data_IF_595143074160
#
_entry.id   IF_595143074160
#
_cell.length_a   1.000
_cell.length_b   1.000
_cell.length_c   1.000
_cell.angle_alpha   90.00
_cell.angle_beta   90.00
_cell.angle_gamma   90.00
#
_symmetry.space_group_name_H-M   'P 1'
#
loop_
_entity.id
_entity.type
_entity.pdbx_description
1 polymer ?
#
# COMPACT_ATOMS: atom_id res chain seq x y z
N UNK A 1 -14.86 -11.44 -17.49
CA UNK A 1 -14.05 -10.27 -18.64
C UNK A 1 -13.94 -11.57 -19.58
N UNK A 2 -14.27 -11.72 -20.72
CA UNK A 2 -13.63 -12.79 -21.66
C UNK A 2 -12.46 -12.45 -22.15
N UNK A 3 -11.49 -13.38 -21.68
CA UNK A 3 -9.65 -13.25 -22.60
C UNK A 3 -9.68 -14.18 -23.39
N UNK A 4 -10.69 -14.22 -24.85
CA UNK A 4 -10.44 -15.06 -26.06
C UNK A 4 -11.03 -13.73 -27.00
N UNK A 5 -9.96 -12.77 -27.19
CA UNK A 5 -9.59 -11.76 -28.39
C UNK A 5 -8.00 -11.78 -28.17
N UNK A 6 -7.49 -12.10 -28.86
CA UNK A 6 -5.81 -12.21 -29.70
C UNK A 6 -5.75 -10.67 -29.64
N UNK A 7 -5.16 -10.16 -29.17
CA UNK A 7 -4.10 -8.90 -29.06
C UNK A 7 -3.58 -8.68 -27.67
N UNK A 8 -2.57 -7.57 -28.17
CA UNK A 8 -1.51 -6.91 -26.80
C UNK A 8 -2.30 -6.14 -25.73
N UNK A 9 -2.05 -6.34 -24.88
CA UNK A 9 -2.54 -5.28 -23.56
C UNK A 9 -2.58 -3.85 -24.19
N UNK A 10 -3.94 -3.28 -23.91
CA UNK A 10 -4.27 -1.79 -24.39
C UNK A 10 -3.83 -1.20 -23.43
N UNK A 11 -2.78 -0.46 -23.26
CA UNK A 11 -2.06 0.23 -22.35
C UNK A 11 -2.02 1.57 -22.20
N UNK A 12 -2.68 1.75 -23.71
CA UNK A 12 -3.11 3.45 -23.90
C UNK A 12 -4.00 3.73 -23.02
N UNK A 13 -5.28 2.87 -23.33
CA UNK A 13 -6.15 2.81 -22.66
C UNK A 13 -6.16 3.56 -21.00
N UNK A 14 -5.58 2.54 -20.24
CA UNK A 14 -5.36 2.88 -18.54
C UNK A 14 -4.18 3.86 -18.52
N UNK A 15 -3.46 3.81 -19.27
CA UNK A 15 -2.15 5.18 -19.39
C UNK A 15 -3.45 6.62 -19.52
N UNK A 16 -4.10 6.66 -20.45
CA UNK A 16 -5.03 7.77 -20.95
C UNK A 16 -6.07 8.05 -19.83
N UNK A 17 -6.48 7.14 -18.63
CA UNK A 17 -6.72 7.55 -17.58
C UNK A 17 -6.17 7.90 -16.34
N UNK A 18 -4.48 7.51 -16.48
CA UNK A 18 -3.68 7.92 -15.36
C UNK A 18 -2.99 8.83 -16.01
N UNK A 19 -3.16 9.86 -17.51
CA UNK A 19 -2.71 10.64 -17.76
C UNK A 19 -3.08 12.28 -16.84
N UNK A 20 -4.56 12.31 -16.29
CA UNK A 20 -4.71 13.48 -15.80
C UNK A 20 -4.49 13.53 -13.81
N UNK A 21 -4.02 14.49 -13.76
CA UNK A 21 -3.31 14.75 -12.82
C UNK A 21 -4.49 14.66 -11.82
N UNK A 22 -5.62 14.87 -11.73
CA UNK A 22 -6.63 14.63 -10.98
C UNK A 22 -7.10 13.23 -10.36
N UNK A 23 -7.20 12.54 -11.53
CA UNK A 23 -7.51 10.95 -11.10
C UNK A 23 -6.08 10.27 -11.12
N UNK A 24 -4.72 10.68 -11.32
CA UNK A 24 -3.84 9.80 -10.53
C UNK A 24 -3.31 10.61 -9.13
N UNK A 25 -4.06 11.68 -8.54
CA UNK A 25 -3.86 12.04 -7.37
C UNK A 25 -5.45 11.04 -6.50
N UNK A 26 -6.31 10.62 -7.25
CA UNK A 26 -7.41 9.81 -6.71
C UNK A 26 -6.64 8.62 -6.42
N UNK A 27 -6.13 8.08 -7.67
CA UNK A 27 -5.49 6.47 -7.50
C UNK A 27 -4.44 6.01 -6.66
N UNK A 28 -3.62 7.51 -6.32
CA UNK A 28 -2.88 7.46 -5.80
C UNK A 28 -3.19 7.31 -3.93
N UNK A 29 -4.35 8.43 -4.21
CA UNK A 29 -5.08 8.49 -2.64
C UNK A 29 -6.27 6.68 -1.97
N UNK A 30 -6.23 6.23 -3.27
CA UNK A 30 -6.95 4.96 -2.95
C UNK A 30 -5.81 4.19 -2.79
N UNK A 31 -4.31 3.86 -3.23
CA UNK A 31 -3.30 2.84 -3.33
C UNK A 31 -3.15 2.04 -1.74
N UNK A 32 -3.70 2.89 -0.75
CA UNK A 32 -3.68 2.40 0.71
C UNK A 32 -5.02 0.94 1.00
N UNK A 33 -5.57 0.78 -0.02
CA UNK A 33 -6.78 -0.21 -0.26
C UNK A 33 -7.97 0.39 0.66
N UNK A 34 -8.08 1.48 1.03
CA UNK A 34 -8.66 2.41 1.83
C UNK A 34 -10.40 2.32 1.24
N UNK A 35 -11.33 2.34 1.38
CA UNK A 35 -12.29 2.69 0.56
C UNK A 35 -13.37 4.29 1.13
N UNK A 36 -13.01 5.05 0.10
CA UNK A 36 -12.81 6.54 0.83
C UNK A 36 -14.39 7.08 -0.38
N UNK A 37 -14.71 8.28 0.42
CA UNK A 37 -16.54 8.93 -0.16
C UNK A 37 -16.11 9.64 -1.69
N UNK A 38 -16.44 10.13 -2.46
CA UNK A 38 -16.73 10.74 -3.01
C UNK A 38 -15.67 12.53 -2.68
N UNK A 39 -16.64 12.87 -1.62
CA UNK A 39 -16.37 14.14 -1.52
C UNK A 39 -14.71 14.34 -0.83
N UNK A 40 -14.22 13.56 -0.39
CA UNK A 40 -12.93 13.29 0.16
C UNK A 40 -11.87 12.89 -0.84
N UNK A 41 -12.38 12.11 -1.92
CA UNK A 41 -11.51 12.10 -3.13
C UNK A 41 -11.51 13.53 -3.81
N UNK A 42 -12.41 14.32 -3.75
CA UNK A 42 -12.51 15.30 -4.55
C UNK A 42 -11.78 16.46 -3.50
N UNK A 43 -12.01 16.85 -2.47
CA UNK A 43 -10.48 17.32 -1.22
C UNK A 43 -8.96 16.92 -1.72
N UNK A 44 -8.84 16.07 -1.59
CA UNK A 44 -7.34 15.62 -1.72
C UNK A 44 -6.97 15.66 -3.63
N UNK A 45 -7.39 15.83 -4.28
CA UNK A 45 -7.80 16.15 -5.50
C UNK A 45 -7.56 17.41 -6.13
N UNK A 46 -8.03 18.27 -4.78
CA UNK A 46 -8.66 19.78 -4.84
C UNK A 46 -9.23 20.17 -6.22
N UNK A 47 -10.41 19.50 -6.21
CA UNK A 47 -11.05 19.84 -7.68
C UNK A 47 -12.74 19.83 -7.07
N UNK A 48 -13.71 20.60 -7.98
CA UNK A 48 -14.77 20.71 -7.20
C UNK A 48 -15.28 18.97 -7.30
N UNK A 49 -16.83 19.19 -6.46
CA UNK A 49 -17.09 17.69 -6.20
C UNK A 49 -17.63 17.23 -8.16
N UNK A 50 -18.41 17.94 -8.83
CA UNK A 50 -18.96 17.85 -10.03
C UNK A 50 -17.62 17.21 -10.95
N UNK A 51 -16.49 17.40 -10.84
CA UNK A 51 -15.29 17.21 -11.79
C UNK A 51 -14.81 16.19 -11.29
N UNK A 52 -14.73 15.84 -9.37
CA UNK A 52 -14.53 14.33 -9.19
C UNK A 52 -15.47 13.61 -9.21
N UNK A 53 -16.91 13.99 -9.33
CA UNK A 53 -17.75 12.47 -10.02
C UNK A 53 -17.82 12.06 -11.34
N UNK A 54 -17.40 13.22 -12.33
CA UNK A 54 -16.74 12.75 -13.50
C UNK A 54 -15.47 11.88 -13.80
N UNK A 55 -13.96 12.41 -12.54
CA UNK A 55 -13.29 11.29 -12.60
C UNK A 55 -13.41 10.01 -12.37
N UNK A 56 -14.34 10.00 -11.59
CA UNK A 56 -14.38 8.54 -10.59
C UNK A 56 -15.17 8.09 -11.69
N UNK A 57 -16.38 8.24 -12.68
CA UNK A 57 -17.14 7.63 -13.28
C UNK A 57 -15.97 7.08 -14.34
N UNK A 58 -15.33 7.83 -15.05
CA UNK A 58 -14.15 7.53 -15.93
C UNK A 58 -13.37 6.19 -15.45
N UNK A 59 -12.56 6.53 -14.21
CA UNK A 59 -12.02 5.46 -13.65
C UNK A 59 -12.98 4.22 -12.91
N UNK A 60 -13.72 4.49 -12.72
CA UNK A 60 -14.98 2.72 -12.52
C UNK A 60 -14.96 2.53 -13.83
N UNK A 61 -15.36 2.93 -15.03
CA UNK A 61 -16.15 2.46 -16.33
C UNK A 61 -14.41 1.93 -17.18
N UNK A 62 -13.39 2.73 -17.10
CA UNK A 62 -12.05 2.18 -17.27
C UNK A 62 -11.50 0.77 -16.05
N UNK A 63 -12.67 0.24 -15.08
CA UNK A 63 -12.65 -0.96 -14.37
C UNK A 63 -10.86 -0.33 -13.37
N UNK A 64 -10.70 0.81 -12.96
CA UNK A 64 -9.46 0.95 -12.04
C UNK A 64 -9.78 0.96 -10.65
N UNK A 65 -11.10 1.55 -10.51
CA UNK A 65 -11.93 1.75 -9.23
C UNK A 65 -13.36 1.26 -9.43
N UNK A 66 -13.66 0.81 -7.95
CA UNK A 66 -14.79 -0.03 -7.90
C UNK A 66 -15.56 1.17 -6.99
N UNK A 67 -16.80 1.15 -6.96
CA UNK A 67 -18.11 1.76 -6.20
C UNK A 67 -18.72 0.99 -5.66
N UNK A 68 -19.01 1.48 -4.14
CA UNK A 68 -20.26 0.82 -2.93
C UNK A 68 -21.12 1.86 -2.87
N UNK A 69 -22.18 1.73 -2.97
CA UNK A 69 -23.39 2.96 -2.15
C UNK A 69 -23.82 2.43 -0.62
N UNK A 70 -23.73 2.97 0.03
CA UNK A 70 -24.18 2.92 1.74
C UNK A 70 -25.41 4.14 2.05
N UNK A 71 -26.36 3.94 1.53
CA UNK A 71 -27.65 4.37 1.33
C UNK A 71 -27.58 6.01 0.79
N UNK A 72 -27.01 6.79 0.93
CA UNK A 72 -27.05 8.23 -0.04
C UNK A 72 -25.41 8.57 -0.98
N UNK A 73 -24.53 7.96 -0.03
CA UNK A 73 -23.57 7.74 0.12
C UNK A 73 -22.44 6.90 -1.17
N UNK A 74 -21.63 7.18 -1.89
CA UNK A 74 -20.48 6.37 -2.65
C UNK A 74 -19.81 6.35 -1.95
N UNK A 75 -18.89 5.37 -2.11
CA UNK A 75 -17.61 5.13 -1.39
C UNK A 75 -16.89 4.81 -2.76
N UNK A 76 -15.65 4.42 -2.59
CA UNK A 76 -14.61 3.81 -3.79
C UNK A 76 -13.43 3.55 -3.45
N UNK A 77 -12.85 2.66 -3.84
CA UNK A 77 -11.48 1.84 -3.92
C UNK A 77 -11.43 1.23 -4.96
N UNK A 78 -9.98 1.23 -4.90
CA UNK A 78 -8.85 0.84 -6.15
C UNK A 78 -9.52 -1.11 -6.40
N UNK A 79 -9.92 -1.34 -7.30
CA UNK A 79 -10.31 -2.68 -8.05
C UNK A 79 -9.32 -3.88 -7.63
N UNK A 80 -8.08 -3.55 -7.77
CA UNK A 80 -7.59 -4.61 -7.12
C UNK A 80 -5.51 -4.49 -6.74
N UNK A 81 -5.14 -5.45 -6.15
CA UNK A 81 -3.90 -5.30 -6.10
C UNK A 81 -3.12 -4.98 -7.34
N UNK A 82 -3.25 -5.49 -8.26
CA UNK A 82 -2.68 -5.66 -9.73
C UNK A 82 -2.70 -3.99 -9.93
N UNK A 83 -4.15 -3.14 -10.09
CA UNK A 83 -3.84 -1.73 -10.21
C UNK A 83 -2.64 -1.00 -9.15
N UNK A 84 -2.72 -1.34 -8.01
CA UNK A 84 -1.70 -0.61 -6.67
C UNK A 84 -0.18 -0.98 -7.39
N UNK A 85 -0.11 -2.22 -7.50
CA UNK A 85 1.25 -2.52 -7.93
C UNK A 85 1.91 -1.88 -9.40
N UNK A 86 0.47 -1.72 -10.46
CA UNK A 86 1.53 -0.47 -11.72
C UNK A 86 1.10 0.55 -11.11
N UNK A 87 0.74 1.03 -10.18
CA UNK A 87 0.82 2.49 -9.60
C UNK A 87 2.53 2.92 -8.86
N UNK A 88 2.15 1.85 -8.28
CA UNK A 88 3.46 1.53 -7.80
C UNK A 88 4.82 1.75 -8.53
N UNK A 89 4.92 0.84 -9.53
CA UNK A 89 5.55 0.34 -10.48
C UNK A 89 5.61 2.15 -11.52
N UNK A 90 4.83 2.61 -11.86
CA UNK A 90 5.07 3.63 -12.46
C UNK A 90 5.20 5.16 -11.31
N UNK A 91 5.11 5.30 -10.15
CA UNK A 91 5.67 5.70 -9.50
C UNK A 91 7.54 5.76 -9.20
N UNK A 92 7.94 4.19 -9.74
CA UNK A 92 9.85 3.99 -9.51
C UNK A 92 10.18 5.12 -10.78
N UNK A 93 9.42 5.11 -12.04
CA UNK A 93 10.01 6.12 -12.86
C UNK A 93 9.54 7.17 -13.57
N UNK A 94 8.76 7.52 -12.15
CA UNK A 94 8.08 8.95 -12.13
C UNK A 94 9.35 10.02 -11.81
N UNK A 95 8.86 11.22 -12.07
CA UNK A 95 9.78 12.22 -11.48
C UNK A 95 9.17 12.86 -10.31
N UNK A 96 9.86 13.35 -8.99
CA UNK A 96 9.50 13.75 -8.19
C UNK A 96 8.65 15.06 -8.14
N UNK A 97 7.37 14.92 -7.44
CA UNK A 97 6.42 16.22 -7.70
C UNK A 97 7.38 17.43 -6.58
N UNK A 98 7.75 18.62 -6.81
CA UNK A 98 8.25 19.54 -6.39
C UNK A 98 7.07 19.74 -5.25
N UNK A 99 7.78 20.33 -4.09
CA UNK A 99 7.34 20.57 -2.77
C UNK A 99 7.43 22.08 -2.51
N UNK A 100 6.71 22.61 -2.44
CA UNK A 100 6.00 23.83 -2.30
C UNK A 100 5.72 24.47 -0.98
N UNK A 101 6.28 23.57 -0.07
CA UNK A 101 5.58 24.27 1.16
C UNK A 101 5.87 23.58 2.68
N UNK A 102 6.59 23.43 3.42
CA UNK A 102 6.67 22.72 4.83
C UNK A 102 5.72 21.95 5.30
N UNK A 103 4.68 21.72 5.17
CA UNK A 103 3.32 21.11 5.66
C UNK A 103 3.68 19.82 4.14
N UNK A 104 3.54 20.35 2.51
CA UNK A 104 4.17 19.49 1.51
C UNK A 104 5.24 18.53 2.10
N UNK A 105 6.56 19.02 2.65
CA UNK A 105 7.32 18.64 3.10
C UNK A 105 6.98 17.47 3.82
N UNK A 106 6.51 17.98 4.99
CA UNK A 106 6.61 16.78 6.37
C UNK A 106 5.57 15.83 5.88
N UNK A 107 4.28 15.89 4.76
CA UNK A 107 3.68 15.09 4.39
C UNK A 107 4.16 14.29 3.57
N UNK A 108 5.27 14.52 2.65
CA UNK A 108 6.03 13.56 2.11
C UNK A 108 7.02 12.72 2.44
N UNK A 109 7.80 12.88 3.47
CA UNK A 109 8.53 12.53 4.43
C UNK A 109 8.03 11.16 5.24
N UNK A 110 6.09 12.00 5.87
CA UNK A 110 5.87 10.99 6.58
C UNK A 110 5.53 9.51 5.68
N UNK A 111 4.71 9.89 4.57
CA UNK A 111 4.85 9.20 3.41
C UNK A 111 5.98 8.11 2.90
N UNK A 112 6.55 8.68 2.95
CA UNK A 112 8.13 8.12 2.62
C UNK A 112 8.66 6.94 3.81
N UNK A 113 8.57 8.09 4.90
CA UNK A 113 9.02 6.61 6.24
C UNK A 113 8.06 5.76 6.58
N UNK A 114 6.46 5.70 6.26
CA UNK A 114 5.52 4.64 6.87
C UNK A 114 4.34 4.87 6.04
N UNK A 115 3.87 4.11 5.27
CA UNK A 115 2.91 4.06 4.18
C UNK A 115 1.95 2.34 4.26
N UNK A 116 0.67 2.65 3.35
CA UNK A 116 -0.08 1.54 3.43
C UNK A 116 0.51 1.19 1.93
N UNK A 117 0.92 0.36 1.24
CA UNK A 117 0.42 -0.43 -0.03
C UNK A 117 -0.38 -1.66 -0.17
N UNK A 118 -1.45 -0.92 -0.74
CA UNK A 118 -3.24 -1.84 -0.66
C UNK A 118 -3.33 -2.03 1.12
N UNK A 119 -2.96 -3.29 0.92
CA UNK A 119 -2.91 -4.01 2.62
C UNK A 119 -1.98 -4.04 3.75
N UNK A 120 -0.66 -3.48 3.28
CA UNK A 120 0.85 -4.36 3.63
C UNK A 120 1.35 -3.14 4.05
N UNK A 121 2.25 -3.32 4.83
CA UNK A 121 3.58 -2.11 5.41
C UNK A 121 4.05 -1.39 3.92
N UNK A 122 4.53 -0.55 3.91
CA UNK A 122 5.69 -0.36 2.88
C UNK A 122 6.43 1.38 3.41
N UNK A 123 7.24 2.06 2.42
CA UNK A 123 7.97 3.17 2.76
C UNK A 123 9.32 2.31 3.67
N UNK A 124 9.76 3.20 4.10
CA UNK A 124 11.20 3.10 4.64
C UNK A 124 10.85 1.89 6.07
N UNK A 125 9.84 1.66 6.60
CA UNK A 125 9.57 1.07 7.92
C UNK A 125 8.78 -0.16 7.10
N UNK A 126 8.29 -0.37 5.72
CA UNK A 126 7.92 -1.78 5.59
C UNK A 126 9.24 -2.48 4.91
N UNK A 127 10.08 -1.61 4.28
CA UNK A 127 11.79 -2.48 3.76
C UNK A 127 12.31 -2.59 4.92
N UNK A 128 12.40 -1.90 5.98
CA UNK A 128 13.15 -2.24 7.33
C UNK A 128 12.69 -3.53 8.14
N UNK A 129 11.39 -3.66 8.15
CA UNK A 129 10.80 -4.41 8.80
C UNK A 129 10.66 -5.85 7.90
N UNK A 130 10.72 -5.55 6.62
CA UNK A 130 10.97 -7.06 5.43
C UNK A 130 12.27 -7.51 6.24
N UNK A 131 13.40 -6.69 6.03
CA UNK A 131 15.21 -6.56 6.17
C UNK A 131 15.05 -7.56 7.80
N UNK A 132 14.41 -7.13 8.70
CA UNK A 132 14.12 -7.34 10.18
C UNK A 132 14.15 -8.95 9.80
N UNK A 133 12.67 -9.14 9.05
CA UNK A 133 12.24 -10.93 9.23
C UNK A 133 13.20 -11.74 8.38
N UNK A 134 14.08 -11.13 7.45
CA UNK A 134 15.08 -11.99 6.80
C UNK A 134 16.36 -12.02 7.76
N UNK A 135 16.78 -10.96 8.73
CA UNK A 135 17.85 -11.22 9.34
C UNK A 135 17.24 -12.30 10.65
N UNK A 136 15.73 -12.37 10.82
CA UNK A 136 15.29 -13.56 11.83
C UNK A 136 15.14 -15.17 11.17
N UNK A 137 15.34 -15.39 9.80
CA UNK A 137 15.30 -16.23 9.28
C UNK A 137 13.68 -16.43 9.05
N UNK A 138 13.28 -15.63 9.41
CA UNK A 138 11.42 -15.60 9.14
C UNK A 138 11.05 -15.97 7.52
N UNK A 139 11.92 -14.98 7.18
CA UNK A 139 11.51 -14.70 5.77
C UNK A 139 13.42 -15.35 4.74
N UNK A 140 13.11 -15.79 3.99
CA UNK A 140 14.26 -16.33 3.16
C UNK A 140 14.03 -15.45 1.57
N UNK A 141 14.87 -15.26 0.74
CA UNK A 141 14.74 -14.47 -0.47
C UNK A 141 15.11 -15.14 -1.43
N UNK A 142 14.31 -14.83 -2.62
CA UNK A 142 14.27 -15.48 -3.40
C UNK A 142 14.16 -14.46 -4.63
N UNK A 143 14.13 -15.23 -6.20
CA UNK A 143 14.13 -14.39 -7.02
C UNK A 143 13.45 -13.19 -7.19
N UNK A 144 12.20 -13.62 -7.14
CA UNK A 144 10.40 -13.06 -7.19
C UNK A 144 9.71 -12.78 -5.60
N UNK A 145 10.04 -13.12 -4.87
CA UNK A 145 9.79 -12.83 -3.04
C UNK A 145 10.86 -13.46 -2.45
N UNK A 146 9.63 -14.10 -1.10
CA UNK A 146 10.32 -14.40 -0.24
C UNK A 146 9.36 -15.76 0.07
N UNK A 147 10.22 -16.81 0.29
CA UNK A 147 9.56 -18.09 1.23
C UNK A 147 9.93 -17.82 2.44
N UNK A 148 8.52 -18.10 2.84
CA UNK A 148 8.15 -18.61 4.35
C UNK A 148 8.87 -19.44 5.13
N UNK A 149 9.68 -19.32 6.52
CA UNK A 149 10.32 -20.38 7.04
C UNK A 149 9.50 -21.39 8.09
N UNK A 150 9.42 -22.38 8.55
CA UNK A 150 8.87 -23.05 9.41
C UNK A 150 9.18 -22.36 10.64
N UNK A 151 10.11 -22.00 11.05
CA UNK A 151 10.41 -21.43 12.44
C UNK A 151 9.98 -19.50 12.08
N UNK A 152 9.75 -19.15 10.96
CA UNK A 152 8.46 -18.06 10.80
C UNK A 152 7.22 -18.16 10.57
N UNK A 153 7.07 -19.06 10.65
CA UNK A 153 5.36 -19.35 10.64
C UNK A 153 5.20 -19.22 12.24
N UNK A 154 5.77 -20.19 12.65
CA UNK A 154 5.80 -20.47 14.56
C UNK A 154 5.72 -19.02 15.62
N UNK A 155 7.34 -18.22 14.45
CA UNK A 155 7.53 -17.00 15.19
C UNK A 155 6.03 -16.30 15.17
N UNK A 156 6.06 -16.04 13.88
CA UNK A 156 4.82 -15.00 13.73
C UNK A 156 2.94 -15.43 13.93
N UNK A 157 3.37 -16.74 14.21
CA UNK A 157 2.13 -17.54 14.90
C UNK A 157 1.95 -16.90 16.60
N UNK A 158 2.88 -16.84 16.62
CA UNK A 158 3.05 -16.88 18.54
C UNK A 158 3.72 -15.44 18.81
N UNK A 159 3.70 -14.39 17.30
CA UNK A 159 3.23 -13.16 17.92
C UNK A 159 2.35 -12.28 17.66
N UNK A 160 0.95 -13.67 17.33
CA UNK A 160 -0.15 -13.65 17.28
C UNK A 160 -0.92 -12.84 15.34
N UNK A 161 -0.10 -13.12 14.31
CA UNK A 161 -0.58 -13.15 13.21
C UNK A 161 -1.37 -14.27 12.79
N UNK A 162 -2.82 -13.65 12.38
CA UNK A 162 -3.45 -14.63 11.48
C UNK A 162 -3.07 -15.81 10.46
N UNK A 163 -3.00 -16.73 10.84
CA UNK A 163 -2.29 -17.49 9.84
C UNK A 163 -3.42 -18.59 8.91
N UNK A 164 -4.90 -18.12 9.48
CA UNK A 164 -5.68 -18.84 9.06
C UNK A 164 -6.20 -18.86 7.44
N UNK A 165 -5.71 -18.11 6.53
CA UNK A 165 -5.37 -18.52 5.58
C UNK A 165 -5.06 -19.71 4.62
N UNK A 166 -5.06 -19.89 3.43
CA UNK A 166 -4.70 -21.39 2.62
C UNK A 166 -3.00 -21.27 2.99
N UNK A 167 -2.47 -22.27 3.88
CA UNK A 167 -1.46 -22.95 4.24
C UNK A 167 -0.14 -22.19 2.64
N UNK A 168 -0.46 -22.42 2.04
CA UNK A 168 0.38 -22.82 1.03
C UNK A 168 0.58 -21.60 0.37
N UNK A 169 -0.46 -20.34 0.52
CA UNK A 169 -0.57 -19.08 0.38
C UNK A 169 0.47 -18.15 0.98
N UNK A 170 0.50 -18.88 2.16
CA UNK A 170 1.30 -17.90 3.53
C UNK A 170 3.02 -18.86 3.34
N UNK A 171 3.43 -19.45 2.47
CA UNK A 171 4.50 -20.07 2.24
C UNK A 171 5.36 -19.09 1.47
N UNK A 172 4.66 -18.31 0.54
CA UNK A 172 5.30 -17.81 -0.40
C UNK A 172 4.49 -16.03 -0.15
N UNK A 173 5.82 -15.15 -0.26
CA UNK A 173 5.22 -13.57 0.05
C UNK A 173 5.75 -13.28 -1.46
N UNK A 174 5.04 -12.67 -2.40
CA UNK A 174 6.12 -11.44 -3.40
C UNK A 174 6.26 -10.53 -2.77
N UNK A 175 7.50 -10.04 -3.47
CA UNK A 175 8.25 -8.77 -3.30
C UNK A 175 7.34 -7.77 -4.07
N UNK A 176 7.69 -6.73 -3.82
CA UNK A 176 7.39 -5.64 -4.21
C UNK A 176 8.20 -4.22 -4.05
N UNK A 177 8.93 -3.39 -4.97
CA UNK A 177 9.98 -2.59 -5.21
C UNK A 177 9.51 -1.14 -4.58
N UNK A 178 9.41 -0.78 -3.19
CA UNK A 178 9.33 0.43 -3.00
C UNK A 178 9.89 1.58 -3.39
N UNK A 179 8.55 2.16 -4.18
CA UNK A 179 8.89 3.74 -4.98
C UNK A 179 9.90 4.70 -4.30
N UNK A 180 10.21 4.70 -2.94
CA UNK A 180 10.27 5.92 -2.24
C UNK A 180 12.49 5.21 -1.85
N UNK A 181 12.31 4.02 -1.30
CA UNK A 181 13.13 3.34 -0.86
C UNK A 181 14.13 2.47 -1.31
N UNK A 182 13.79 2.62 -3.18
CA UNK A 182 13.92 1.62 -4.14
C UNK A 182 14.37 0.29 -3.87
N UNK A 183 13.96 -0.45 -2.45
CA UNK A 183 14.31 -1.68 -2.49
C UNK A 183 12.78 -2.50 -1.86
N UNK A 184 13.15 -4.25 -1.98
CA UNK A 184 12.08 -5.20 -2.02
C UNK A 184 11.79 -5.10 -0.67
N UNK A 185 10.19 -5.31 -0.20
CA UNK A 185 9.48 -5.47 0.72
C UNK A 185 8.25 -5.89 0.07
N UNK A 186 8.06 -7.34 1.63
CA UNK A 186 7.50 -8.21 0.97
C UNK A 186 5.96 -7.82 0.92
N UNK A 187 5.48 -8.46 0.32
CA UNK A 187 3.71 -8.47 -0.22
C UNK A 187 3.01 -9.40 0.11
N UNK A 188 1.56 -9.23 -0.63
CA UNK A 188 0.69 -10.29 -0.27
C UNK A 188 -0.09 -10.54 0.92
N UNK A 189 -0.57 -12.28 1.26
CA UNK A 189 -1.46 -12.31 2.30
C UNK A 189 -0.79 -12.48 3.79
N UNK A 190 0.46 -12.59 3.61
CA UNK A 190 0.99 -12.81 4.88
C UNK A 190 1.62 -11.36 5.41
N UNK A 191 1.90 -10.41 4.67
CA UNK A 191 2.13 -9.31 4.81
C UNK A 191 0.84 -8.39 5.19
N UNK A 192 -0.41 -8.99 4.90
CA UNK A 192 -1.29 -8.27 5.19
C UNK A 192 -2.09 -8.60 6.53
N UNK A 193 -1.70 -10.18 6.82
CA UNK A 193 -1.86 -10.77 8.12
C UNK A 193 -1.04 -9.76 9.72
N UNK A 194 0.14 -9.74 8.43
CA UNK A 194 1.42 -8.98 9.35
C UNK A 194 1.09 -7.29 9.93
N UNK A 195 1.01 -6.83 8.97
CA UNK A 195 0.56 -5.65 8.88
C UNK A 195 -0.82 -5.44 10.11
N UNK A 196 -2.18 -6.11 9.77
CA UNK A 196 -3.25 -6.13 9.85
C UNK A 196 -2.74 -6.12 12.06
N UNK A 197 -2.35 -7.20 12.19
CA UNK A 197 -1.31 -7.77 13.66
C UNK A 197 -0.91 -6.02 14.47
N UNK A 198 -0.30 -5.52 13.57
CA UNK A 198 0.62 -4.36 14.14
C UNK A 198 -0.27 -2.61 14.37
N UNK A 199 -1.77 -3.28 13.40
CA UNK A 199 -2.69 -2.08 13.87
C UNK A 199 -3.49 -2.26 14.88
N UNK A 200 -3.99 -3.55 15.41
CA UNK A 200 -4.57 -4.10 16.39
C UNK A 200 -3.96 -4.29 17.28
N UNK A 201 -2.47 -4.04 17.56
CA UNK A 201 -1.78 -3.74 18.81
C UNK A 201 -1.39 -2.11 19.01
N UNK A 202 -2.16 -1.57 18.20
CA UNK A 202 -1.49 -0.14 18.21
C UNK A 202 0.05 0.45 18.11
N UNK A 203 0.39 -0.57 17.63
CA UNK A 203 2.20 -0.29 17.06
C UNK A 203 1.77 0.86 15.92
N UNK A 204 1.08 0.88 15.13
CA UNK A 204 1.43 1.68 14.22
C UNK A 204 -0.37 2.28 13.58
N UNK A 205 -0.54 3.56 13.47
CA UNK A 205 -1.57 4.15 13.69
C UNK A 205 -1.52 4.61 11.61
N UNK A 206 -2.82 4.54 11.18
CA UNK A 206 -3.23 5.98 9.89
C UNK A 206 -3.73 7.21 10.58
N UNK A 207 -2.93 7.67 9.43
CA UNK A 207 -2.90 9.37 9.57
C UNK A 207 -4.54 9.90 9.05
N UNK A 208 -5.02 10.73 9.37
CA UNK A 208 -6.40 11.04 8.72
C UNK A 208 -6.14 11.68 7.45
N UNK A 209 -6.85 11.58 6.14
CA UNK A 209 -6.65 12.11 4.84
C UNK A 209 -5.38 12.11 4.43
N UNK A 210 -4.23 10.90 4.90
CA UNK A 210 -3.10 10.42 3.70
C UNK A 210 -2.94 8.76 4.20
N UNK A 211 -2.06 8.60 3.47
CA UNK A 211 -1.90 6.97 3.18
C UNK A 211 -0.42 6.90 4.09
N UNK A 212 -0.22 7.89 4.87
CA UNK A 212 0.84 8.26 5.95
C UNK A 212 0.66 7.29 6.97
N UNK A 213 1.63 6.12 7.33
CA UNK A 213 1.52 5.13 8.83
C UNK A 213 2.10 6.30 9.50
N UNK A 214 2.00 5.88 10.86
CA UNK A 214 2.70 6.97 11.95
C UNK A 214 2.83 5.60 13.00
N UNK A 215 4.08 5.42 13.33
CA UNK A 215 5.11 4.14 14.52
C UNK A 215 4.32 4.94 15.98
N UNK A 216 3.84 4.23 17.03
CA UNK A 216 3.23 4.79 18.26
C UNK A 216 4.86 4.42 19.24
N UNK A 217 4.72 5.28 20.71
CA UNK A 217 5.95 5.14 21.31
C UNK A 217 6.07 3.55 21.74
N UNK A 218 4.66 2.69 21.61
CA UNK A 218 4.28 1.41 21.64
C UNK A 218 4.47 0.34 20.91
N UNK A 219 4.44 0.81 19.32
CA UNK A 219 5.41 0.18 18.78
C UNK A 219 6.59 0.31 18.22
N UNK A 220 7.11 1.42 18.33
CA UNK A 220 8.77 2.09 18.53
C UNK A 220 9.47 0.45 19.57
N UNK A 221 9.15 0.40 21.05
CA UNK A 221 9.64 -0.45 21.63
C UNK A 221 9.17 -1.80 21.34
N UNK A 222 7.80 -2.43 20.97
CA UNK A 222 7.71 -3.65 20.30
C UNK A 222 8.08 -3.88 19.00
N UNK A 223 8.19 -3.13 18.23
CA UNK A 223 9.28 -3.38 16.78
C UNK A 223 10.49 -3.46 17.24
N UNK A 224 11.31 -2.86 18.57
CA UNK A 224 12.47 -3.50 18.79
C UNK A 224 12.71 -4.41 19.04
N UNK A 225 11.51 -4.63 20.26
CA UNK A 225 11.79 -6.31 21.20
C UNK A 225 11.23 -7.32 20.42
N UNK A 226 10.98 -7.42 19.67
CA UNK A 226 10.16 -8.35 19.03
C UNK A 226 10.70 -8.63 17.65
N UNK A 227 11.18 -7.65 17.18
CA UNK A 227 12.03 -7.57 15.44
C UNK A 227 13.44 -7.10 15.46
N UNK A 228 13.78 -6.30 16.32
CA UNK A 228 15.34 -6.06 16.42
C UNK A 228 15.06 -4.38 15.91
N UNK A 229 13.73 -3.95 15.14
CA UNK A 229 13.82 -2.60 14.58
C UNK A 229 14.10 -2.03 15.13
N UNK A 230 15.72 -1.01 15.07
CA UNK A 230 15.67 0.41 15.68
C UNK A 230 14.86 1.42 14.51
N UNK A 231 14.15 2.12 15.00
CA UNK A 231 13.58 3.17 13.96
C UNK A 231 14.49 4.32 13.93
N UNK A 232 15.44 5.00 14.99
CA UNK A 232 15.91 5.92 15.15
C UNK A 232 17.14 6.61 14.42
N UNK A 233 17.38 5.57 13.73
CA UNK A 233 18.35 6.47 12.35
C UNK A 233 17.31 6.73 10.86
N UNK A 234 15.89 6.66 11.32
CA UNK A 234 15.13 7.41 10.37
C UNK A 234 13.98 8.70 10.14
N UNK A 235 14.19 8.91 11.41
CA UNK A 235 13.03 9.74 12.06
C UNK A 235 13.96 11.27 12.27
#
# INVERSE_FOLDING_TARGET
>A
MDRNGSGDANIAAVASLLADPARATIMIALSDGRTLPAGELARLAHVAPSTASSHLSKLTEGGLVEVESWGRHRYYRVAGPEIVGAIEALSLVSPAKPVRSLRQSREAEAVRFARTCYDHLAGFLGVKFTRSLVELDVLRELEDGYEVTEEGLLLLREFGVDLSGRKERMRFAPAHIDWSERYRHFAGPLAKAAASRLFELEWVARTPSSRAVRVTKAGQVGLQEHFGLDLEEGL
#
